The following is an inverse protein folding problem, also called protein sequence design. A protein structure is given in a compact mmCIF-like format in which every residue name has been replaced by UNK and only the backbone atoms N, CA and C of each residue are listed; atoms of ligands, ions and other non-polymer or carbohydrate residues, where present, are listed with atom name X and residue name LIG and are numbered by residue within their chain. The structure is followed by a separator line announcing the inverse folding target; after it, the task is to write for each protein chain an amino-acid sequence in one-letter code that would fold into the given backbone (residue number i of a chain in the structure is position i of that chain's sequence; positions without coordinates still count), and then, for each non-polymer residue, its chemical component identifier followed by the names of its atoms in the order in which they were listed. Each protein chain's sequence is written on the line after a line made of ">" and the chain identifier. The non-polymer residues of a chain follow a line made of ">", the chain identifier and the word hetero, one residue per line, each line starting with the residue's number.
data_IF_639830129186
#
_entry.id   IF_639830129186
#
_cell.length_a   1.000
_cell.length_b   1.000
_cell.length_c   1.000
_cell.angle_alpha   90.00
_cell.angle_beta   90.00
_cell.angle_gamma   90.00
#
_symmetry.space_group_name_H-M   'P 1'
#
loop_
_entity.id
_entity.type
_entity.pdbx_description
1 polymer ?
#
# COMPACT_ATOMS: atom_id res chain seq x y z
N UNK A 1 -11.09 -16.87 4.17
CA UNK A 1 -12.01 -15.88 3.19
C UNK A 1 -10.19 -14.94 2.18
N UNK A 2 -10.62 -15.49 1.43
CA UNK A 2 -9.63 -14.66 0.27
C UNK A 2 -9.57 -12.83 0.43
N UNK A 3 -8.79 -12.22 1.72
CA UNK A 3 -9.07 -10.84 2.38
C UNK A 3 -8.73 -9.75 0.79
N UNK A 4 -10.13 -9.77 -0.27
CA UNK A 4 -9.79 -8.87 -0.95
C UNK A 4 -8.71 -7.60 -1.06
N UNK A 5 -7.69 -7.85 -1.88
CA UNK A 5 -6.53 -7.43 -2.05
C UNK A 5 -7.41 -5.64 -2.85
N UNK A 6 -7.50 -4.85 -1.73
CA UNK A 6 -7.63 -3.76 -2.88
C UNK A 6 -6.62 -3.36 -3.28
N UNK A 7 -6.57 -2.42 -4.59
CA UNK A 7 -5.51 -1.94 -5.24
C UNK A 7 -4.06 -1.55 -4.46
N UNK A 8 -4.42 -0.78 -3.47
CA UNK A 8 -3.90 0.16 -3.03
C UNK A 8 -2.62 -1.20 -2.11
N UNK A 9 -3.13 -2.27 -1.68
CA UNK A 9 -2.66 -3.24 -0.93
C UNK A 9 -1.53 -4.09 -1.47
N UNK A 10 -2.71 -4.38 -3.22
CA UNK A 10 -1.64 -5.12 -3.94
C UNK A 10 -0.16 -4.36 -4.32
N UNK A 11 -0.69 -2.83 -4.52
CA UNK A 11 1.07 -2.28 -4.80
C UNK A 11 1.64 -1.91 -3.93
N UNK A 12 1.49 -1.80 -2.72
CA UNK A 12 1.93 -1.76 -1.73
C UNK A 12 2.72 -3.60 -1.68
N UNK A 13 2.02 -4.64 -1.54
CA UNK A 13 2.83 -6.09 -1.89
C UNK A 13 3.87 -6.05 -3.02
N UNK A 14 3.38 -5.27 -4.06
CA UNK A 14 4.48 -5.03 -5.76
C UNK A 14 5.73 -4.71 -4.93
N UNK A 15 5.45 -3.71 -4.28
CA UNK A 15 6.65 -2.62 -3.81
C UNK A 15 7.86 -3.32 -2.70
N UNK A 16 6.64 -4.13 -1.84
CA UNK A 16 7.69 -5.10 -1.22
C UNK A 16 8.76 -6.22 -1.77
N UNK A 17 7.67 -7.01 -2.74
CA UNK A 17 8.30 -7.61 -3.76
C UNK A 17 9.11 -7.46 -4.36
N UNK A 18 9.34 -5.84 -5.14
CA UNK A 18 10.34 -5.46 -5.67
C UNK A 18 11.71 -5.15 -4.88
N UNK A 19 11.41 -4.72 -3.52
CA UNK A 19 12.68 -4.48 -2.59
C UNK A 19 13.32 -5.58 -1.62
N UNK A 20 12.88 -7.10 -2.02
CA UNK A 20 12.97 -8.02 -1.35
C UNK A 20 12.56 -7.94 -0.07
N UNK A 21 11.21 -8.33 0.40
CA UNK A 21 10.88 -7.53 1.19
C UNK A 21 10.71 -6.95 2.40
N UNK A 22 11.76 -6.10 2.01
CA UNK A 22 12.41 -5.18 2.94
C UNK A 22 11.27 -3.82 3.09
N UNK A 23 11.23 -3.09 4.13
CA UNK A 23 10.14 -2.36 4.25
C UNK A 23 10.88 -1.09 4.08
N UNK A 24 12.23 -0.99 4.86
CA UNK A 24 12.64 0.15 5.14
C UNK A 24 13.43 0.61 3.80
N UNK A 25 13.81 -0.40 2.70
CA UNK A 25 14.02 -0.07 1.36
C UNK A 25 12.47 0.33 0.18
N UNK A 26 11.53 0.16 0.46
CA UNK A 26 10.39 0.97 0.27
C UNK A 26 10.28 2.18 0.60
N UNK A 27 10.74 3.05 1.78
CA UNK A 27 10.82 4.16 2.03
C UNK A 27 11.92 4.78 1.64
N UNK A 28 13.13 4.34 1.56
CA UNK A 28 13.92 5.15 0.92
C UNK A 28 14.38 4.44 -0.61
N UNK A 29 13.37 4.35 -1.19
CA UNK A 29 13.36 3.61 -2.47
C UNK A 29 13.58 4.94 -3.58
N UNK A 30 15.16 4.98 -4.06
CA UNK A 30 15.95 5.93 -5.37
C UNK A 30 14.66 6.15 -6.31
N UNK A 31 13.95 4.92 -6.96
CA UNK A 31 13.44 5.31 -8.56
C UNK A 31 12.01 5.73 -8.13
N UNK A 32 12.39 7.22 -7.93
CA UNK A 32 11.41 8.36 -7.75
C UNK A 32 10.03 8.70 -9.42
N UNK A 33 10.75 8.08 -10.27
CA UNK A 33 10.45 7.97 -11.89
C UNK A 33 8.92 6.63 -11.57
N UNK A 34 9.31 6.12 -10.64
CA UNK A 34 8.23 4.93 -10.81
C UNK A 34 6.85 5.15 -10.83
N UNK A 35 5.82 4.63 -11.63
CA UNK A 35 4.66 4.78 -11.36
C UNK A 35 3.78 4.89 -10.39
N UNK A 36 4.42 3.77 -9.57
CA UNK A 36 4.27 2.78 -8.27
C UNK A 36 4.35 4.18 -7.28
N UNK A 37 5.51 4.84 -6.84
CA UNK A 37 6.03 5.58 -6.28
C UNK A 37 5.27 6.31 -5.41
N UNK A 38 4.18 6.89 -5.92
CA UNK A 38 3.38 7.74 -4.85
C UNK A 38 2.16 7.28 -4.22
N UNK A 39 2.23 5.87 -4.88
CA UNK A 39 1.12 4.18 -3.53
C UNK A 39 2.13 3.99 -3.07
N UNK A 40 3.45 3.90 -2.48
CA UNK A 40 4.43 2.91 -2.20
C UNK A 40 3.92 2.63 -0.68
N UNK A 41 2.99 3.31 -0.48
CA UNK A 41 2.50 3.65 0.89
C UNK A 41 1.16 2.95 1.56
N UNK A 42 1.05 2.64 0.36
CA UNK A 42 -0.37 1.85 0.55
C UNK A 42 -1.61 2.89 0.73
N UNK A 43 -1.07 4.51 0.27
CA UNK A 43 -2.39 5.17 0.23
C UNK A 43 -2.30 5.84 -0.86
N UNK A 44 -3.24 6.52 -1.37
CA UNK A 44 -4.01 6.91 -2.43
C UNK A 44 -3.99 8.57 -2.55
N UNK A 45 -2.83 9.35 -2.43
CA UNK A 45 -3.00 11.06 -2.37
C UNK A 45 -3.70 11.90 -2.84
N UNK A 46 -4.19 11.14 -4.28
CA UNK A 46 -5.87 11.84 -4.92
C UNK A 46 -6.66 11.56 -4.00
N UNK A 47 -6.94 10.65 -3.10
CA UNK A 47 -8.19 10.70 -2.60
C UNK A 47 -7.71 11.01 -0.87
N UNK A 48 -7.05 12.60 -0.92
CA UNK A 48 -7.03 12.72 0.23
C UNK A 48 -8.31 13.69 1.15
N UNK A 49 -8.90 13.44 2.16
CA UNK A 49 -10.18 13.99 2.03
C UNK A 49 -11.33 13.49 1.89
N UNK A 50 -11.10 12.22 0.72
CA UNK A 50 -12.34 11.61 0.23
C UNK A 50 -12.96 10.27 0.68
N UNK A 51 -13.39 9.81 1.68
CA UNK A 51 -13.95 8.98 1.59
C UNK A 51 -13.51 8.67 3.04
N UNK A 52 -14.89 8.48 4.00
CA UNK A 52 -15.16 8.11 5.18
C UNK A 52 -15.64 6.95 5.53
N UNK A 53 -15.12 5.66 5.53
CA UNK A 53 -15.78 4.33 5.69
C UNK A 53 -14.72 3.83 6.95
N UNK A 54 -15.39 3.74 8.07
CA UNK A 54 -14.64 2.75 9.10
C UNK A 54 -15.37 1.25 8.90
N UNK A 55 -14.28 0.32 8.19
CA UNK A 55 -14.53 -0.67 8.82
C UNK A 55 -13.22 -1.04 9.87
N UNK A 56 -14.13 -0.97 10.93
CA UNK A 56 -13.87 -1.55 12.29
C UNK A 56 -14.45 -2.76 11.67
N UNK A 57 -12.84 -3.75 11.63
CA UNK A 57 -13.49 -5.45 12.02
C UNK A 57 -12.24 -5.90 12.46
N UNK A 58 -12.25 -5.74 13.87
CA UNK A 58 -11.62 -6.72 14.79
C UNK A 58 -12.36 -7.62 14.42
N UNK A 59 -11.06 -8.94 13.94
CA UNK A 59 -11.75 -10.11 14.89
C UNK A 59 -10.48 -11.05 14.90
N UNK A 60 -10.05 -10.83 15.96
CA UNK A 60 -8.90 -12.19 16.58
C UNK A 60 -9.63 -13.38 16.36
N UNK A 61 -8.80 -14.41 15.72
CA UNK A 61 -8.62 -15.90 16.20
C UNK A 61 -7.51 -16.25 14.74
#
# INVERSE_FOLDING_TARGET
>A
MAKSLTPLRAIRKKCLDCSGFQVKEVRVCPVVDCSLFKYRFGKNPNRRGIGGRKESFSLEK
#
